data_IF_875165820801
#
_entry.id   IF_875165820801
#
_cell.length_a   1.000
_cell.length_b   1.000
_cell.length_c   1.000
_cell.angle_alpha   90.00
_cell.angle_beta   90.00
_cell.angle_gamma   90.00
#
_symmetry.space_group_name_H-M   'P 1'
#
loop_
_entity.id
_entity.type
_entity.pdbx_description
1 polymer ?
#
# COMPACT_ATOMS: atom_id res chain seq x y z
N UNK A 1 -3.69 -26.00 -8.40
CA UNK A 1 -3.93 -25.17 -7.66
C UNK A 1 -3.01 -23.96 -7.70
N UNK A 2 -3.12 -22.59 -8.40
CA UNK A 2 -2.04 -21.66 -8.76
C UNK A 2 -2.46 -21.08 -7.21
N UNK A 3 -0.77 -20.28 -6.80
CA UNK A 3 -0.85 -19.93 -5.70
C UNK A 3 -0.66 -18.60 -5.97
N UNK A 4 -1.77 -17.59 -5.96
CA UNK A 4 -1.57 -16.11 -6.71
C UNK A 4 -0.92 -15.13 -4.86
N UNK A 5 -0.27 -14.39 -5.04
CA UNK A 5 0.45 -13.30 -3.89
C UNK A 5 0.01 -11.95 -4.30
N UNK A 6 -0.75 -11.22 -3.55
CA UNK A 6 -1.44 -10.14 -4.46
C UNK A 6 -1.14 -9.40 -3.04
N UNK A 7 -0.98 -7.80 -3.59
CA UNK A 7 -1.19 -7.10 -1.87
C UNK A 7 -2.35 -6.59 -1.75
N UNK A 8 -2.87 -6.71 -0.47
CA UNK A 8 -4.00 -6.11 0.52
C UNK A 8 -4.04 -4.46 -0.11
N UNK A 9 -5.24 -4.34 -0.30
CA UNK A 9 -5.64 -2.60 -0.52
C UNK A 9 -5.59 -1.95 0.53
N UNK A 10 -4.97 -1.03 0.15
CA UNK A 10 -4.68 0.30 1.16
C UNK A 10 -6.06 0.40 1.82
N UNK A 11 -6.42 0.62 2.91
CA UNK A 11 -7.47 1.28 3.91
C UNK A 11 -7.97 2.76 2.96
N UNK A 12 -9.25 3.05 2.61
CA UNK A 12 -9.51 4.08 1.60
C UNK A 12 -8.87 5.66 1.78
N UNK A 13 -9.04 5.36 3.29
CA UNK A 13 -8.36 7.04 3.75
C UNK A 13 -6.47 6.73 3.18
N UNK A 14 -5.59 5.81 3.61
CA UNK A 14 -4.54 5.78 3.46
C UNK A 14 -4.47 5.82 1.70
N UNK A 15 -5.25 5.40 1.31
CA UNK A 15 -5.04 5.32 -0.54
C UNK A 15 -5.49 6.56 -1.11
N UNK A 16 -6.15 7.94 -0.33
CA UNK A 16 -6.58 8.55 -0.66
C UNK A 16 -5.27 10.09 -0.23
N UNK A 17 -4.69 9.55 0.81
CA UNK A 17 -3.34 10.56 1.34
C UNK A 17 -2.89 9.94 0.45
N UNK A 18 -1.99 8.83 -0.07
CA UNK A 18 -1.03 8.52 -0.90
C UNK A 18 -1.06 9.09 -2.25
N UNK A 19 -2.71 9.04 -2.92
CA UNK A 19 -3.07 9.90 -3.83
C UNK A 19 -2.22 11.68 -3.75
N UNK A 20 -3.04 11.92 -2.87
CA UNK A 20 -2.72 13.54 -2.69
C UNK A 20 -1.84 13.66 -2.74
N UNK A 21 -0.59 13.36 -1.90
CA UNK A 21 0.62 13.03 -1.23
C UNK A 21 1.80 12.99 -2.94
N UNK A 22 1.05 12.34 -4.10
CA UNK A 22 1.59 12.02 -5.13
C UNK A 22 1.25 13.18 -6.21
N UNK A 23 0.08 13.67 -6.21
CA UNK A 23 -0.09 15.11 -6.87
C UNK A 23 0.53 16.24 -6.26
N UNK A 24 0.95 16.37 -4.91
CA UNK A 24 1.06 17.40 -4.28
C UNK A 24 3.33 17.43 -4.83
N UNK A 25 3.61 16.28 -4.76
CA UNK A 25 4.75 15.68 -5.07
C UNK A 25 5.23 16.32 -6.50
N UNK A 26 4.29 15.82 -7.29
CA UNK A 26 4.76 16.37 -8.71
C UNK A 26 4.48 17.78 -9.03
N UNK A 27 3.44 18.47 -8.45
CA UNK A 27 3.70 19.92 -8.96
C UNK A 27 4.43 20.67 -7.71
N UNK A 28 5.19 19.91 -6.80
CA UNK A 28 6.94 20.48 -6.01
C UNK A 28 7.58 20.41 -6.69
N UNK A 29 7.97 19.35 -7.47
CA UNK A 29 8.74 18.79 -8.69
C UNK A 29 8.81 19.64 -9.45
N UNK A 30 7.67 19.93 -10.52
CA UNK A 30 7.99 21.24 -11.41
C UNK A 30 7.78 22.27 -10.91
N UNK A 31 7.67 22.90 -9.90
CA UNK A 31 7.94 23.77 -9.37
C UNK A 31 9.38 24.59 -9.26
N UNK A 32 10.00 23.25 -8.32
CA UNK A 32 11.31 23.20 -7.83
C UNK A 32 12.49 23.33 -9.32
N UNK A 33 11.98 22.48 -10.76
CA UNK A 33 12.91 22.02 -11.89
C UNK A 33 12.60 23.33 -12.39
N UNK A 34 11.56 24.14 -12.98
CA UNK A 34 11.55 25.61 -13.21
C UNK A 34 12.44 26.92 -12.32
N UNK A 35 12.16 26.67 -11.19
CA UNK A 35 12.53 27.90 -9.99
C UNK A 35 11.97 28.35 -9.80
N UNK A 36 10.27 28.29 -9.62
CA UNK A 36 9.14 29.31 -9.64
C UNK A 36 8.47 28.97 -8.32
N UNK A 37 8.41 30.13 -7.74
CA UNK A 37 8.27 30.35 -6.04
C UNK A 37 6.77 30.58 -5.72
N UNK A 38 5.77 29.68 -6.17
CA UNK A 38 4.74 29.53 -5.80
C UNK A 38 3.94 30.46 -4.78
N UNK A 39 4.99 30.88 -3.70
CA UNK A 39 4.77 31.39 -2.10
C UNK A 39 4.47 32.82 -2.87
N UNK A 40 5.20 33.24 -3.55
CA UNK A 40 5.06 34.59 -3.53
C UNK A 40 3.67 35.46 -4.37
N UNK A 41 3.34 33.88 -5.32
CA UNK A 41 1.78 34.16 -6.05
C UNK A 41 0.93 34.07 -4.75
N UNK A 42 1.00 33.61 -3.84
CA UNK A 42 0.41 33.80 -2.47
C UNK A 42 0.08 34.56 -1.92
N UNK A 43 1.17 35.61 -2.03
CA UNK A 43 1.48 36.62 -0.82
C UNK A 43 2.17 36.46 0.77
N UNK A 44 2.58 34.89 0.65
CA UNK A 44 2.89 34.49 1.43
C UNK A 44 4.59 34.85 1.56
N UNK A 45 5.47 34.73 2.72
CA UNK A 45 6.73 35.09 2.72
C UNK A 45 7.35 33.29 2.25
N UNK A 46 8.37 33.67 1.67
CA UNK A 46 8.93 32.25 1.02
C UNK A 46 9.85 31.11 2.10
N UNK A 47 9.41 30.21 2.75
CA UNK A 47 10.17 29.67 3.75
C UNK A 47 11.60 29.73 2.79
N UNK A 48 12.36 29.94 4.45
CA UNK A 48 13.93 29.40 4.06
C UNK A 48 14.35 28.25 3.40
N UNK A 49 13.57 26.94 3.89
CA UNK A 49 13.77 25.59 3.16
C UNK A 49 13.51 25.95 1.86
N UNK A 50 12.96 26.86 1.20
CA UNK A 50 12.23 26.35 -0.29
C UNK A 50 13.48 27.72 -0.87
N UNK A 51 13.56 28.61 -0.02
CA UNK A 51 14.93 29.35 -1.21
C UNK A 51 15.75 28.65 -0.90
N UNK A 52 16.76 27.71 0.12
CA UNK A 52 17.84 26.64 -0.04
C UNK A 52 17.57 26.11 -1.34
N UNK A 53 16.04 25.30 -1.37
CA UNK A 53 15.78 24.15 -2.27
C UNK A 53 15.99 25.02 -3.55
N UNK A 54 15.77 26.20 -3.98
CA UNK A 54 15.64 27.07 -5.15
C UNK A 54 17.26 27.28 -5.54
N UNK A 55 18.55 27.37 -4.74
CA UNK A 55 19.37 27.69 -5.04
C UNK A 55 20.27 26.10 -4.89
N UNK A 56 19.53 24.65 -4.84
CA UNK A 56 20.30 23.61 -4.72
C UNK A 56 18.67 22.45 -5.50
N UNK A 57 18.38 23.15 -6.75
CA UNK A 57 17.58 22.91 -7.36
C UNK A 57 17.51 21.14 -7.82
N UNK A 58 18.63 20.60 -7.91
CA UNK A 58 18.70 19.11 -8.48
C UNK A 58 19.19 18.16 -6.82
N UNK A 59 19.74 18.70 -6.13
CA UNK A 59 19.67 18.01 -4.88
C UNK A 59 18.32 17.92 -3.94
N UNK A 60 17.39 19.16 -4.34
CA UNK A 60 16.12 19.21 -3.51
C UNK A 60 15.47 18.06 -4.48
N UNK A 61 14.83 18.35 -5.57
CA UNK A 61 14.60 17.62 -6.51
C UNK A 61 14.83 15.99 -6.13
N UNK A 62 15.56 15.41 -5.94
CA UNK A 62 16.24 14.02 -5.45
C UNK A 62 15.43 14.18 -4.41
N UNK A 63 15.79 14.51 -3.27
CA UNK A 63 15.29 14.58 -1.82
C UNK A 63 13.79 14.73 -1.80
N UNK A 64 13.48 15.07 -2.38
CA UNK A 64 11.40 15.21 -2.17
C UNK A 64 10.62 14.24 -2.87
N UNK A 65 11.97 13.80 -4.14
CA UNK A 65 11.22 12.66 -4.91
C UNK A 65 11.21 11.24 -3.99
N UNK A 66 12.52 10.89 -3.12
CA UNK A 66 12.68 9.70 -2.37
C UNK A 66 12.11 10.03 -1.66
N UNK A 67 11.99 10.80 -0.82
CA UNK A 67 11.40 10.79 0.69
C UNK A 67 9.66 11.21 0.26
N UNK A 68 9.31 11.10 -0.86
CA UNK A 68 7.68 11.16 -0.97
C UNK A 68 7.61 10.29 -1.52
N UNK A 69 8.35 9.15 -2.48
CA UNK A 69 8.22 7.86 -2.46
C UNK A 69 8.48 6.94 -1.21
N UNK A 70 8.96 7.15 -0.57
CA UNK A 70 9.25 6.51 0.63
C UNK A 70 8.15 6.62 1.66
N UNK A 71 7.38 8.12 1.77
CA UNK A 71 6.15 8.14 2.98
C UNK A 71 4.96 6.83 1.91
N UNK A 72 5.09 7.59 0.10
CA UNK A 72 3.96 6.84 -0.11
C UNK A 72 3.70 5.21 -0.15
N UNK A 73 5.11 4.63 0.31
CA UNK A 73 5.17 3.19 0.06
C UNK A 73 4.73 3.02 1.25
N UNK A 74 5.03 3.44 2.47
CA UNK A 74 4.49 3.62 3.57
C UNK A 74 2.69 3.70 3.98
N UNK A 75 2.15 4.57 2.95
CA UNK A 75 0.62 4.77 3.29
C UNK A 75 -0.17 3.76 2.47
N UNK A 76 0.80 3.26 1.18
CA UNK A 76 0.32 2.02 0.46
C UNK A 76 0.34 0.24 1.29
N UNK A 77 1.32 0.18 2.01
CA UNK A 77 1.41 -0.54 2.51
C UNK A 77 0.81 -0.96 4.10
N UNK A 78 -0.05 -2.05 3.64
CA UNK A 78 -1.21 -2.39 5.28
C UNK A 78 -0.26 -3.28 6.05
N UNK A 79 0.33 -4.29 5.50
CA UNK A 79 0.87 -4.89 6.79
C UNK A 79 0.21 -5.98 7.09
N UNK A 80 -0.99 -5.96 6.21
CA UNK A 80 -2.09 -7.33 6.37
C UNK A 80 -1.22 -8.50 5.58
N UNK A 81 -1.90 -9.82 6.47
CA UNK A 81 -1.63 -11.04 5.84
C UNK A 81 -2.63 -11.84 5.98
N UNK A 82 -3.05 -12.01 4.31
CA UNK A 82 -4.86 -12.81 4.09
C UNK A 82 -4.38 -13.95 3.38
N UNK A 83 -4.83 -15.11 4.27
CA UNK A 83 -5.08 -16.59 3.06
C UNK A 83 -6.92 -16.56 2.95
N UNK A 84 -7.27 -17.00 1.37
CA UNK A 84 -8.35 -17.21 0.83
C UNK A 84 -8.32 -18.74 0.21
N UNK A 85 -9.46 -19.08 -0.15
CA UNK A 85 -9.68 -20.53 -0.93
C UNK A 85 -11.00 -20.61 -1.47
N UNK A 86 -11.21 -20.34 -2.75
CA UNK A 86 -11.97 -20.22 -3.26
C UNK A 86 -13.15 -18.91 -3.18
N UNK A 87 -12.50 -17.78 -2.57
CA UNK A 87 -13.10 -16.64 -2.36
C UNK A 87 -13.56 -16.77 -0.70
N UNK A 88 -13.31 -18.00 -0.08
CA UNK A 88 -13.40 -18.05 1.38
C UNK A 88 -12.07 -17.77 2.01
N UNK A 89 -12.58 -16.34 3.45
CA UNK A 89 -11.46 -16.40 3.92
C UNK A 89 -11.11 -17.42 4.57
N UNK A 90 -10.14 -18.00 5.06
CA UNK A 90 -9.34 -18.52 5.72
C UNK A 90 -8.87 -18.56 7.19
N UNK A 91 -8.03 -17.50 6.79
CA UNK A 91 -7.21 -15.98 7.71
C UNK A 91 -7.31 -15.35 7.59
N UNK A 92 -7.14 -14.08 8.60
CA UNK A 92 -6.98 -12.76 8.24
C UNK A 92 -6.14 -12.23 9.90
N UNK A 93 -5.00 -11.70 9.57
CA UNK A 93 -4.11 -10.95 10.63
C UNK A 93 -4.82 -9.63 10.72
N UNK A 94 -5.82 -9.21 10.14
CA UNK A 94 -6.33 -7.76 10.94
C UNK A 94 -7.25 -8.36 11.79
N UNK A 95 -8.12 -9.26 11.44
CA UNK A 95 -9.26 -10.13 12.19
C UNK A 95 -8.82 -10.64 13.54
N UNK A 96 -7.65 -11.63 13.52
CA UNK A 96 -7.09 -12.62 14.42
C UNK A 96 -6.00 -11.62 15.41
N UNK A 97 -5.15 -10.83 14.66
CA UNK A 97 -4.59 -9.61 15.49
C UNK A 97 -2.72 -10.48 15.67
N UNK A 98 -2.75 -11.73 14.64
CA UNK A 98 -1.66 -12.49 15.12
C UNK A 98 -1.62 -13.49 13.95
N UNK A 99 -0.17 -13.90 13.29
CA UNK A 99 0.03 -14.56 12.42
C UNK A 99 -0.50 -16.15 13.29
N UNK A 100 -1.13 -16.75 12.03
CA UNK A 100 -1.01 -18.17 12.43
C UNK A 100 0.20 -19.40 13.04
N UNK A 101 0.29 -20.13 13.71
CA UNK A 101 1.15 -20.87 13.81
C UNK A 101 1.41 -22.01 12.59
N UNK A 102 2.37 -22.82 12.76
CA UNK A 102 2.81 -23.71 11.29
C UNK A 102 1.76 -24.66 11.95
N UNK A 103 1.59 -25.63 12.50
CA UNK A 103 0.33 -26.51 12.91
C UNK A 103 -1.41 -25.93 12.98
N UNK A 104 -1.36 -24.86 12.92
CA UNK A 104 -3.10 -24.31 13.09
C UNK A 104 -2.76 -23.73 11.43
N UNK A 105 -1.99 -23.70 10.95
CA UNK A 105 -2.06 -23.40 9.44
C UNK A 105 -2.31 -24.86 8.35
N UNK A 106 -1.66 -25.66 9.20
CA UNK A 106 -1.86 -26.87 8.15
C UNK A 106 -3.00 -27.55 8.64
N UNK A 107 -3.82 -27.85 9.66
CA UNK A 107 -4.72 -28.42 10.94
C UNK A 107 -6.14 -27.25 9.64
N UNK A 108 -6.26 -26.24 9.26
CA UNK A 108 -6.44 -25.44 8.69
C UNK A 108 -6.89 -25.85 7.19
N UNK A 109 -5.68 -25.53 6.41
CA UNK A 109 -5.23 -26.47 5.04
C UNK A 109 -6.68 -27.62 5.00
N UNK A 110 -6.32 -28.60 5.76
CA UNK A 110 -6.47 -30.11 6.39
C UNK A 110 -8.16 -30.31 5.84
N UNK A 111 -8.41 -29.17 7.27
CA UNK A 111 -10.09 -29.31 7.31
C UNK A 111 -10.77 -28.57 5.71
N UNK A 112 -10.18 -27.86 5.12
CA UNK A 112 -10.58 -27.18 3.63
C UNK A 112 -10.60 -28.19 2.81
N UNK A 113 -9.53 -29.05 2.43
CA UNK A 113 -9.27 -30.14 1.43
C UNK A 113 -10.69 -31.38 1.81
N UNK A 114 -10.63 -31.74 2.86
CA UNK A 114 -11.22 -32.44 3.15
C UNK A 114 -12.83 -31.86 3.19
N UNK A 115 -13.45 -30.87 3.44
CA UNK A 115 -14.83 -30.67 2.82
C UNK A 115 -15.02 -30.61 1.51
N UNK A 116 -13.92 -29.99 0.81
CA UNK A 116 -14.04 -29.95 -1.06
C UNK A 116 -13.70 -31.10 -1.35
N UNK A 117 -13.40 -32.28 -0.76
CA UNK A 117 -13.43 -33.71 -0.84
C UNK A 117 -15.08 -34.33 -1.23
N UNK A 118 -15.37 -33.92 0.22
CA UNK A 118 -16.61 -34.71 1.10
C UNK A 118 -17.70 -33.75 -0.26
N UNK A 119 -17.71 -32.72 -0.71
CA UNK A 119 -18.65 -31.92 -1.59
C UNK A 119 -18.41 -31.92 -2.99
N UNK A 120 -17.30 -32.75 -4.00
CA UNK A 120 -17.33 -32.93 -5.04
C UNK A 120 -17.66 -35.17 -5.05
N UNK A 121 -17.56 -35.68 -3.91
CA UNK A 121 -17.87 -37.07 -3.18
C UNK A 121 -19.29 -36.83 -3.32
N UNK A 122 -20.38 -35.93 -2.62
CA UNK A 122 -21.97 -35.52 -2.22
C UNK A 122 -22.36 -35.54 -3.88
N UNK A 123 -21.84 -34.83 -5.04
CA UNK A 123 -22.31 -35.00 -6.11
C UNK A 123 -22.34 -36.03 -6.82
N UNK A 124 -22.33 -36.80 -6.72
CA UNK A 124 -22.65 -38.22 -7.27
C UNK A 124 -23.67 -38.92 -6.68
N UNK A 125 -25.20 -38.26 -6.82
CA UNK A 125 -26.16 -39.21 -7.00
C UNK A 125 -26.39 -39.27 -8.13
N UNK A 126 -27.12 -40.72 -8.43
CA UNK A 126 -27.41 -41.78 -9.57
C UNK A 126 -28.76 -41.44 -10.32
#
# INVERSE_FOLDING_TARGET
MDVVGENYPPPPFKALMARILSMVKMALLVCLLFGQNPFVLLNIPTPAVYSWALQNKMYACLMVFFFSNSIESYLISTGAFEISVNDVPLWSKIETGRLPSANEFVQMLQTFSTKTDFNAAGSINF
#
